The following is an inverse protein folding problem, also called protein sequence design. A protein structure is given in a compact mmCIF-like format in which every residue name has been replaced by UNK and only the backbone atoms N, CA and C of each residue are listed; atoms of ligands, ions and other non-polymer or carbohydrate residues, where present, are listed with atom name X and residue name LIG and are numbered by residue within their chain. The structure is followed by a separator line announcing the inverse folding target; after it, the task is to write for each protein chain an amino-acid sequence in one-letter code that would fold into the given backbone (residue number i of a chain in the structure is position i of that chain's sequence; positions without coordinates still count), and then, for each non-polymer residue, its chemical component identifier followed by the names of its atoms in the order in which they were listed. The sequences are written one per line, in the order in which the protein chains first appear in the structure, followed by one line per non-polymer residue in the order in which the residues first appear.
data_IF_380600732949
#
_entry.id   IF_380600732949
#
_cell.length_a   1.000
_cell.length_b   1.000
_cell.length_c   1.000
_cell.angle_alpha   90.00
_cell.angle_beta   90.00
_cell.angle_gamma   90.00
#
_symmetry.space_group_name_H-M   'P 1'
#
loop_
_entity.id
_entity.type
_entity.pdbx_description
1 polymer ?
#
# COMPACT_ATOMS: atom_id res chain seq x y z
N UNK A 1 31.51 -3.86 -23.70
CA UNK A 1 29.84 -4.57 -24.48
C UNK A 1 30.15 -5.97 -23.29
N UNK A 2 28.72 -5.95 -22.49
CA UNK A 2 27.92 -6.79 -21.65
C UNK A 2 28.62 -8.18 -21.98
N UNK A 3 28.52 -9.19 -21.30
CA UNK A 3 28.56 -10.54 -21.98
C UNK A 3 27.44 -11.45 -22.11
N UNK A 4 27.16 -11.99 -23.13
CA UNK A 4 25.52 -12.46 -23.58
C UNK A 4 24.93 -13.37 -22.22
N UNK A 5 25.99 -13.77 -21.03
CA UNK A 5 25.18 -14.48 -20.08
C UNK A 5 24.68 -12.91 -19.03
N UNK A 6 25.33 -12.45 -19.03
CA UNK A 6 24.56 -10.61 -17.89
C UNK A 6 23.67 -10.25 -18.66
N UNK A 7 23.51 -10.20 -19.73
CA UNK A 7 22.08 -9.71 -20.76
C UNK A 7 20.83 -10.21 -20.76
N UNK A 8 21.14 -11.88 -20.59
CA UNK A 8 19.70 -13.22 -20.56
C UNK A 8 19.55 -12.74 -18.63
N UNK A 9 20.70 -12.92 -17.83
CA UNK A 9 19.83 -12.84 -16.49
C UNK A 9 19.29 -11.41 -15.88
N UNK A 10 20.16 -10.02 -16.31
CA UNK A 10 19.22 -8.90 -16.51
C UNK A 10 18.04 -8.82 -17.04
N UNK A 11 17.77 -9.28 -18.51
CA UNK A 11 16.28 -9.55 -18.86
C UNK A 11 15.17 -10.55 -18.03
N UNK A 12 15.55 -11.40 -17.58
CA UNK A 12 15.15 -12.14 -16.61
C UNK A 12 14.50 -11.86 -14.95
N UNK A 13 15.46 -11.32 -15.19
CA UNK A 13 15.14 -10.16 -13.64
C UNK A 13 14.05 -8.76 -14.36
N UNK A 14 14.38 -7.89 -14.93
CA UNK A 14 13.31 -7.03 -15.90
C UNK A 14 11.55 -7.60 -15.73
N UNK A 15 12.03 -8.80 -16.57
CA UNK A 15 10.43 -9.24 -16.22
C UNK A 15 10.24 -10.12 -15.26
N UNK A 16 11.00 -10.53 -14.33
CA UNK A 16 10.19 -10.88 -13.06
C UNK A 16 9.50 -9.63 -12.08
N UNK A 17 10.51 -8.91 -12.16
CA UNK A 17 10.05 -7.77 -11.55
C UNK A 17 9.08 -6.51 -11.95
N UNK A 18 8.67 -6.71 -13.55
CA UNK A 18 7.61 -6.38 -14.29
C UNK A 18 6.41 -6.85 -13.77
N UNK A 19 6.87 -8.07 -14.02
CA UNK A 19 5.46 -8.85 -13.59
C UNK A 19 4.83 -8.94 -12.48
N UNK A 20 5.96 -9.06 -11.43
CA UNK A 20 5.39 -8.92 -10.13
C UNK A 20 4.84 -7.19 -9.69
N UNK A 21 5.04 -6.17 -10.12
CA UNK A 21 4.51 -4.94 -9.93
C UNK A 21 3.23 -4.99 -10.59
N UNK A 22 3.21 -5.75 -11.98
CA UNK A 22 2.01 -5.32 -12.72
C UNK A 22 0.97 -6.10 -11.48
N UNK A 23 1.31 -7.22 -11.55
CA UNK A 23 0.49 -8.65 -10.81
C UNK A 23 -0.44 -7.89 -9.27
N UNK A 24 0.95 -7.03 -8.62
CA UNK A 24 0.66 -6.45 -7.33
C UNK A 24 -0.20 -5.54 -7.77
N UNK A 25 -0.10 -4.87 -8.32
CA UNK A 25 -0.41 -3.60 -8.65
C UNK A 25 -2.37 -3.84 -9.33
N UNK A 26 -2.47 -4.75 -9.95
CA UNK A 26 -4.04 -5.49 -9.96
C UNK A 26 -4.88 -6.09 -9.23
N UNK A 27 -3.86 -6.51 -8.22
CA UNK A 27 -4.76 -7.57 -6.61
C UNK A 27 -4.84 -5.81 -5.82
N UNK A 28 -3.86 -4.93 -5.61
CA UNK A 28 -4.34 -3.91 -4.94
C UNK A 28 -5.39 -3.46 -5.56
N UNK A 29 -5.55 -3.13 -6.59
CA UNK A 29 -6.48 -2.33 -7.03
C UNK A 29 -7.96 -2.72 -6.91
N UNK A 30 -8.02 -3.93 -7.42
CA UNK A 30 -9.37 -4.90 -7.06
C UNK A 30 -9.75 -5.21 -5.45
N UNK A 31 -8.81 -5.10 -4.76
CA UNK A 31 -8.80 -5.16 -3.09
C UNK A 31 -9.34 -3.80 -2.57
N UNK A 32 -8.85 -2.97 -3.17
CA UNK A 32 -9.56 -1.39 -2.82
C UNK A 32 -11.08 -1.14 -3.43
N UNK A 33 -11.36 -1.33 -4.23
CA UNK A 33 -12.23 -1.39 -5.41
C UNK A 33 -13.42 -2.00 -4.44
N UNK A 34 -13.16 -3.40 -4.50
CA UNK A 34 -14.18 -3.90 -3.34
C UNK A 34 -14.16 -3.62 -1.84
N UNK A 35 -13.33 -2.92 -0.84
CA UNK A 35 -13.24 -2.05 0.36
C UNK A 35 -14.54 -1.04 0.04
N UNK A 36 -14.02 -0.10 -1.22
CA UNK A 36 -14.85 1.26 -1.38
C UNK A 36 -16.37 0.69 -1.96
N UNK A 37 -16.46 -0.46 -2.20
CA UNK A 37 -17.73 -0.74 -3.04
C UNK A 37 -18.45 -0.90 -1.75
N UNK A 38 -18.14 -1.72 -0.45
CA UNK A 38 -18.85 -1.79 0.66
C UNK A 38 -19.02 -0.65 1.07
N UNK A 39 -18.11 0.32 1.41
CA UNK A 39 -18.34 1.93 1.51
C UNK A 39 -19.74 2.49 1.14
N UNK A 40 -19.49 2.28 -0.03
CA UNK A 40 -20.90 2.66 -0.98
C UNK A 40 -21.71 2.25 -1.07
N UNK A 41 -22.12 1.49 -0.76
CA UNK A 41 -23.52 0.49 -0.24
C UNK A 41 -23.94 0.68 1.26
N UNK A 42 -22.93 0.26 1.78
CA UNK A 42 -23.37 0.94 3.36
C UNK A 42 -24.01 2.66 3.66
N UNK A 43 -23.18 3.21 2.89
CA UNK A 43 -23.34 4.73 2.92
C UNK A 43 -24.78 5.15 1.61
N UNK A 44 -25.28 3.88 1.25
CA UNK A 44 -26.30 4.44 0.35
C UNK A 44 -25.97 5.11 -0.91
N UNK A 45 -24.65 5.41 -1.40
CA UNK A 45 -23.91 6.15 -2.70
C UNK A 45 -24.96 5.87 -3.58
N UNK A 46 -25.48 7.20 -4.27
CA UNK A 46 -26.38 7.16 -6.01
C UNK A 46 -25.47 6.33 -6.76
N UNK A 47 -25.68 5.12 -7.59
CA UNK A 47 -25.13 3.94 -8.61
C UNK A 47 -23.56 3.48 -7.90
N UNK A 48 -23.89 3.21 -6.69
CA UNK A 48 -22.51 2.41 -6.08
C UNK A 48 -21.54 1.99 -6.95
N UNK A 49 -22.22 1.07 -8.23
CA UNK A 49 -21.03 0.22 -9.54
C UNK A 49 -20.42 0.80 -10.34
N UNK A 50 -21.33 2.06 -10.20
CA UNK A 50 -20.59 3.35 -11.74
C UNK A 50 -19.10 3.29 -10.50
N UNK A 51 -19.48 4.15 -9.26
CA UNK A 51 -17.92 4.17 -8.66
C UNK A 51 -17.52 3.38 -8.31
N UNK A 52 -17.41 2.02 -7.99
CA UNK A 52 -16.74 0.93 -7.98
C UNK A 52 -16.09 0.29 -9.22
N UNK A 53 -16.64 0.70 -10.41
CA UNK A 53 -15.73 0.78 -11.82
C UNK A 53 -14.43 1.86 -11.69
N UNK A 54 -15.05 2.95 -11.51
CA UNK A 54 -14.01 4.03 -11.21
C UNK A 54 -13.04 3.89 -10.32
N UNK A 55 -13.55 3.82 -8.67
CA UNK A 55 -12.37 3.44 -7.91
C UNK A 55 -11.57 2.35 -8.43
N UNK A 56 -11.92 1.59 -9.35
CA UNK A 56 -11.53 0.18 -9.90
C UNK A 56 -9.81 0.76 -10.67
N UNK A 57 -10.33 1.20 -11.84
CA UNK A 57 -9.28 1.99 -12.49
C UNK A 57 -8.55 3.21 -12.09
N UNK A 58 -9.12 4.09 -11.07
CA UNK A 58 -8.30 4.87 -10.41
C UNK A 58 -7.09 4.39 -9.01
N UNK A 59 -7.76 3.10 -9.04
CA UNK A 59 -6.92 2.83 -8.14
C UNK A 59 -5.26 1.77 -8.75
N UNK A 60 -5.33 1.94 -10.16
CA UNK A 60 -3.97 1.54 -10.59
C UNK A 60 -3.09 2.81 -10.63
N UNK A 61 -3.53 4.04 -10.15
CA UNK A 61 -2.57 5.19 -9.74
C UNK A 61 -2.60 5.04 -7.84
N UNK A 62 -1.34 5.43 -7.30
CA UNK A 62 -1.38 5.30 -6.41
C UNK A 62 -2.28 6.23 -5.39
N UNK A 63 -2.90 6.18 -4.73
CA UNK A 63 -4.21 7.37 -4.15
C UNK A 63 -5.16 7.31 -4.71
N UNK A 64 -5.31 6.97 -6.11
CA UNK A 64 -6.58 7.14 -7.20
C UNK A 64 -7.44 6.19 -6.14
N UNK A 65 -8.23 5.59 -5.59
CA UNK A 65 -9.34 4.99 -4.75
C UNK A 65 -9.53 5.53 -4.00
N UNK A 66 -9.00 6.14 -3.00
CA UNK A 66 -9.16 6.79 -2.02
C UNK A 66 -9.50 8.63 -2.51
N UNK A 67 -9.10 8.43 -3.55
CA UNK A 67 -9.63 10.02 -4.57
C UNK A 67 -10.91 9.62 -4.92
N UNK A 68 -11.19 8.52 -5.31
CA UNK A 68 -12.57 8.45 -5.92
C UNK A 68 -13.72 8.66 -4.96
N UNK A 69 -13.13 7.59 -3.77
CA UNK A 69 -14.44 7.60 -2.92
C UNK A 69 -14.55 9.11 -1.60
N UNK A 70 -13.52 10.11 -1.95
CA UNK A 70 -13.74 11.34 -1.32
C UNK A 70 -14.71 11.85 -2.07
N UNK A 71 -14.47 11.94 -3.55
CA UNK A 71 -15.46 12.69 -4.09
C UNK A 71 -17.10 12.15 -4.15
N UNK A 72 -16.98 10.64 -3.83
CA UNK A 72 -18.32 10.27 -3.82
C UNK A 72 -18.80 10.69 -2.52
N UNK A 73 -17.97 11.04 -1.34
CA UNK A 73 -18.73 11.65 -0.10
C UNK A 73 -18.97 13.11 -0.36
N UNK A 74 -18.31 13.98 -1.19
CA UNK A 74 -18.60 14.85 -1.80
C UNK A 74 -20.02 15.43 -2.20
N UNK A 75 -20.65 13.96 -3.07
CA UNK A 75 -21.76 13.68 -3.64
C UNK A 75 -22.96 13.35 -2.45
N UNK A 76 -22.52 12.65 -1.85
CA UNK A 76 -23.64 12.32 -0.61
C UNK A 76 -23.69 13.81 0.31
N UNK A 77 -22.31 14.42 0.71
CA UNK A 77 -22.63 15.77 1.55
C UNK A 77 -23.77 16.76 0.37
N UNK A 78 -23.52 16.68 -0.76
CA UNK A 78 -23.90 18.27 -1.47
C UNK A 78 -25.53 17.20 -1.45
N UNK A 79 -25.90 16.11 -1.76
CA UNK A 79 -27.22 15.57 -1.50
C UNK A 79 -27.43 15.45 -0.20
N UNK A 80 -27.69 15.83 0.73
CA UNK A 80 -28.31 16.15 1.73
C UNK A 80 -28.14 15.24 3.23
N UNK A 81 -26.98 14.59 2.63
CA UNK A 81 -26.54 13.47 4.01
C UNK A 81 -25.24 13.12 4.30
N UNK A 82 -24.94 14.33 5.41
CA UNK A 82 -23.93 14.56 6.11
C UNK A 82 -23.05 13.74 6.75
N UNK A 83 -23.67 12.81 7.76
CA UNK A 83 -23.26 11.74 8.12
C UNK A 83 -23.01 10.40 7.27
N UNK A 84 -23.54 10.18 6.35
CA UNK A 84 -23.30 9.35 5.00
C UNK A 84 -21.65 9.77 4.87
N UNK A 85 -21.85 10.95 4.34
CA UNK A 85 -20.33 11.09 3.82
C UNK A 85 -18.94 11.62 4.54
N UNK A 86 -19.92 12.04 6.05
CA UNK A 86 -18.40 11.88 6.49
C UNK A 86 -18.20 10.66 7.10
N UNK A 87 -18.66 9.21 7.33
CA UNK A 87 -18.77 8.02 7.70
C UNK A 87 -17.99 7.46 6.40
N UNK A 88 -17.98 7.76 4.56
CA UNK A 88 -17.65 7.41 3.51
C UNK A 88 -16.21 7.43 3.54
N UNK A 89 -15.96 9.52 4.04
CA UNK A 89 -14.57 10.05 3.64
C UNK A 89 -13.57 9.27 5.58
N UNK A 90 -14.01 9.05 6.21
CA UNK A 90 -13.71 8.35 7.24
C UNK A 90 -13.37 6.83 7.14
N UNK A 91 -14.19 5.83 6.15
CA UNK A 91 -14.01 4.95 5.75
C UNK A 91 -12.60 4.47 4.31
N UNK A 92 -12.78 5.84 3.75
CA UNK A 92 -12.06 5.84 2.78
C UNK A 92 -10.17 6.15 3.66
N UNK A 93 -10.14 6.73 3.90
CA UNK A 93 -8.77 7.36 4.85
C UNK A 93 -8.21 6.31 5.51
N UNK A 94 -9.23 5.49 6.08
CA UNK A 94 -8.96 4.13 7.17
C UNK A 94 -8.97 2.96 6.49
N UNK A 95 -10.07 2.83 5.53
CA UNK A 95 -9.99 1.62 5.24
C UNK A 95 -9.12 1.63 3.96
N UNK A 96 -10.03 1.91 2.90
CA UNK A 96 -9.40 1.88 1.70
C UNK A 96 -7.92 2.12 1.02
N UNK A 97 -7.80 3.28 1.83
CA UNK A 97 -5.91 3.82 2.30
C UNK A 97 -5.33 2.59 2.76
N UNK A 98 -5.73 1.65 4.00
CA UNK A 98 -4.68 0.80 4.75
C UNK A 98 -4.34 -0.01 3.58
N UNK A 99 -5.34 -0.48 2.83
CA UNK A 99 -5.30 -1.65 1.94
C UNK A 99 -3.84 -2.02 0.64
N UNK A 100 -3.61 -0.35 0.41
CA UNK A 100 -2.45 -0.45 -0.52
C UNK A 100 -1.54 -0.22 0.08
N UNK A 101 -1.35 0.42 1.71
CA UNK A 101 -0.12 -0.13 2.89
C UNK A 101 -0.15 -1.50 3.44
N UNK A 102 -1.15 -2.44 3.16
CA UNK A 102 -1.40 -3.98 3.48
C UNK A 102 -0.66 -4.55 2.64
N UNK A 103 -1.72 -4.62 0.98
CA UNK A 103 -1.16 -5.06 0.28
C UNK A 103 0.31 -5.27 -1.05
N UNK A 104 1.22 -4.14 -0.87
CA UNK A 104 2.27 -3.68 -1.16
C UNK A 104 3.20 -4.83 -0.42
N UNK A 105 3.47 -4.66 1.06
CA UNK A 105 3.90 -5.24 1.53
C UNK A 105 4.30 -6.39 1.80
N UNK A 106 2.66 -7.19 1.90
CA UNK A 106 2.15 -8.40 1.93
C UNK A 106 2.69 -9.46 0.79
N UNK A 107 2.22 -8.84 -0.61
CA UNK A 107 2.46 -9.37 -1.88
C UNK A 107 4.19 -9.04 -1.90
N UNK A 108 4.78 -8.06 -1.37
CA UNK A 108 6.76 -7.77 -1.49
C UNK A 108 7.39 -9.47 0.29
N UNK A 109 6.89 -9.94 0.26
CA UNK A 109 7.43 -10.66 1.65
C UNK A 109 7.90 -11.42 0.95
N UNK A 110 9.69 -11.25 1.01
CA UNK A 110 10.44 -11.97 1.09
C UNK A 110 11.39 -11.52 2.68
N UNK A 111 11.52 -12.57 3.33
CA UNK A 111 11.92 -12.47 4.64
C UNK A 111 12.57 -11.43 5.67
N UNK A 112 11.95 -10.76 6.20
CA UNK A 112 12.56 -9.93 7.32
C UNK A 112 11.90 -10.19 8.33
N UNK A 113 12.22 -11.69 9.13
CA UNK A 113 11.88 -11.70 10.83
C UNK A 113 12.28 -10.71 11.64
N UNK A 114 11.78 -9.37 11.71
CA UNK A 114 11.30 -8.20 12.51
C UNK A 114 11.01 -9.11 14.15
N UNK A 115 11.84 -9.21 14.92
CA UNK A 115 11.15 -9.22 16.26
C UNK A 115 10.25 -7.96 16.69
N UNK A 116 8.88 -9.01 17.21
CA UNK A 116 7.97 -7.90 17.27
C UNK A 116 8.06 -6.50 18.26
N UNK A 117 8.82 -6.70 18.91
CA UNK A 117 9.47 -5.44 19.81
C UNK A 117 10.35 -4.43 19.06
N UNK A 118 11.14 -4.88 17.91
CA UNK A 118 11.53 -3.94 17.19
C UNK A 118 10.93 -3.08 16.31
N UNK A 119 9.51 -3.69 15.83
CA UNK A 119 8.54 -3.44 14.90
C UNK A 119 7.93 -2.04 15.92
N UNK A 120 7.58 -2.52 17.11
CA UNK A 120 6.92 -1.55 18.10
C UNK A 120 7.60 -0.45 17.94
N UNK A 121 9.08 -0.09 18.30
CA UNK A 121 9.73 1.22 18.38
C UNK A 121 9.79 1.60 17.36
N UNK A 122 9.92 0.94 16.22
CA UNK A 122 9.88 1.58 14.78
C UNK A 122 8.81 2.66 14.32
N UNK A 123 7.68 1.76 14.85
CA UNK A 123 6.32 2.71 14.80
C UNK A 123 6.04 3.70 15.12
N UNK A 124 6.35 3.41 16.75
CA UNK A 124 6.65 4.85 17.64
C UNK A 124 7.48 5.77 17.49
N UNK A 125 9.12 5.20 16.80
CA UNK A 125 10.05 6.30 16.80
C UNK A 125 9.44 7.09 14.86
N UNK A 126 8.86 6.28 14.46
CA UNK A 126 8.44 6.73 13.03
C UNK A 126 7.47 7.49 13.33
N UNK A 127 6.71 7.39 14.01
CA UNK A 127 5.51 7.91 13.97
C UNK A 127 6.20 9.60 14.51
N UNK A 128 6.77 9.24 16.07
CA UNK A 128 7.77 10.90 16.39
C UNK A 128 8.24 11.44 15.43
N UNK A 129 9.25 10.91 14.18
CA UNK A 129 10.04 11.60 13.60
C UNK A 129 9.62 12.45 12.31
N UNK A 130 8.11 11.64 11.96
CA UNK A 130 7.93 11.70 10.60
C UNK A 130 6.23 11.90 10.63
N UNK A 131 5.75 11.81 11.60
CA UNK A 131 4.28 11.44 11.42
C UNK A 131 3.64 10.38 11.37
N UNK A 132 2.51 10.71 10.40
CA UNK A 132 1.59 9.80 10.00
C UNK A 132 2.53 8.59 8.66
N UNK A 133 3.62 9.44 7.84
CA UNK A 133 3.93 8.94 7.08
C UNK A 133 5.45 8.09 7.45
N UNK A 134 5.65 8.63 8.56
CA UNK A 134 6.60 7.68 9.72
C UNK A 134 6.14 6.02 10.24
N UNK A 135 5.27 6.02 10.01
CA UNK A 135 4.59 4.72 10.77
C UNK A 135 4.76 3.37 9.40
N UNK A 136 4.75 4.22 7.72
CA UNK A 136 5.36 3.08 7.05
C UNK A 136 7.08 3.61 6.89
N UNK A 137 8.05 4.85 7.19
CA UNK A 137 8.89 5.04 7.20
C UNK A 137 9.93 4.41 7.73
N UNK A 138 8.80 4.05 9.38
CA UNK A 138 10.04 3.68 11.04
C UNK A 138 10.51 1.81 10.65
N UNK A 139 9.48 1.22 10.14
CA UNK A 139 9.55 -0.25 9.87
C UNK A 139 10.74 -0.54 8.70
N UNK A 140 10.72 0.41 7.95
CA UNK A 140 11.89 0.31 6.20
C UNK A 140 13.02 0.71 6.68
N UNK A 141 13.17 2.05 7.58
CA UNK A 141 14.25 2.43 7.61
C UNK A 141 14.92 1.40 8.93
N UNK A 142 14.68 0.59 10.04
CA UNK A 142 14.59 -0.51 10.64
C UNK A 142 15.29 -1.63 9.87
N UNK A 143 14.25 -1.79 8.61
CA UNK A 143 14.89 -3.11 7.76
C UNK A 143 15.93 -2.60 7.25
N UNK A 144 16.32 -1.77 6.51
CA UNK A 144 17.55 -1.67 6.31
C UNK A 144 18.48 -1.83 6.98
N UNK A 145 18.50 -0.78 8.24
CA UNK A 145 19.73 -1.10 9.30
C UNK A 145 19.57 -2.74 9.67
N UNK A 146 19.03 -3.42 10.07
CA UNK A 146 19.14 -4.61 10.14
C UNK A 146 19.81 -5.16 9.13
N UNK A 147 19.02 -5.12 8.08
CA UNK A 147 19.95 -5.76 6.66
C UNK A 147 21.56 -5.51 6.24
N UNK A 148 21.78 -4.04 6.78
CA UNK A 148 23.10 -3.94 6.37
C UNK A 148 23.93 -4.30 7.87
N UNK A 149 23.52 -4.56 9.05
CA UNK A 149 24.26 -5.23 9.94
C UNK A 149 24.18 -6.70 9.77
N UNK A 150 23.29 -6.92 9.50
CA UNK A 150 23.33 -8.40 9.08
C UNK A 150 24.45 -8.93 7.64
N UNK A 151 24.74 -8.39 6.71
CA UNK A 151 25.88 -8.14 5.74
C UNK A 151 27.09 -7.85 6.45
N UNK A 152 27.59 -6.98 7.44
CA UNK A 152 28.92 -7.04 8.08
C UNK A 152 28.96 -7.81 8.98
N UNK A 153 27.86 -8.45 9.49
CA UNK A 153 28.40 -9.44 10.83
C UNK A 153 28.60 -10.34 9.69
N UNK A 154 28.23 -10.45 8.29
CA UNK A 154 28.69 -11.49 7.94
C UNK A 154 29.83 -11.45 7.20
N UNK A 155 29.87 -10.14 6.79
CA UNK A 155 31.44 -9.73 6.25
C UNK A 155 32.78 -9.99 7.16
N UNK A 156 32.82 -9.29 8.47
CA UNK A 156 33.41 -8.71 9.36
C UNK A 156 33.26 -9.51 10.52
N UNK A 157 31.99 -10.36 10.83
CA UNK A 157 31.91 -11.01 12.03
C UNK A 157 33.22 -11.66 12.88
N UNK A 158 33.47 -11.77 14.12
CA UNK A 158 34.16 -12.85 14.18
C UNK A 158 33.81 -14.01 14.08
N UNK A 159 34.58 -15.41 13.39
CA UNK A 159 34.03 -16.75 13.62
C UNK A 159 33.65 -17.39 15.12
#
# INVERSE_FOLDING_TARGET
PLGRAQTRELISEFRKVSYAVIVSTLISAAAQAIAALIGYELTHVPHALFFFGLTFFAALVPAGAPTICIIAAIVLLVGGHPYSALFLAVWAAVVVGMVDNIVKPYVMKGDIEMHGGVLFFALIGGLAAFGMVGLLLGPLAVALFLALLRIYRRDYGPT
#
